data_IF_024200542795
#
_entry.id   IF_024200542795
#
_cell.length_a   1.000
_cell.length_b   1.000
_cell.length_c   1.000
_cell.angle_alpha   90.00
_cell.angle_beta   90.00
_cell.angle_gamma   90.00
#
_symmetry.space_group_name_H-M   'P 1'
#
loop_
_entity.id
_entity.type
_entity.pdbx_description
1 polymer ?
#
# COMPACT_ATOMS: atom_id res chain seq x y z
N UNK A 1 54.26 3.71 24.21
CA UNK A 1 54.10 3.19 22.73
C UNK A 1 52.92 4.09 22.15
N UNK A 2 52.71 4.75 21.35
CA UNK A 2 51.65 5.59 20.79
C UNK A 2 51.03 4.87 19.39
N UNK A 3 50.32 3.44 19.42
CA UNK A 3 49.08 3.37 18.69
C UNK A 3 48.27 3.63 17.71
N UNK A 4 48.05 4.59 17.00
CA UNK A 4 46.83 5.75 16.59
C UNK A 4 46.55 4.17 15.55
N UNK A 5 45.54 3.41 15.59
CA UNK A 5 44.85 2.62 15.28
C UNK A 5 43.61 2.86 14.77
N UNK A 6 43.25 4.21 13.71
CA UNK A 6 41.63 4.20 13.27
C UNK A 6 41.51 3.40 12.34
N UNK A 7 40.84 2.39 12.46
CA UNK A 7 40.13 1.13 11.47
C UNK A 7 39.09 1.51 10.85
N UNK A 8 38.74 2.33 10.04
CA UNK A 8 37.73 2.68 9.14
C UNK A 8 37.17 0.93 8.42
N UNK A 9 36.33 0.28 8.81
CA UNK A 9 36.03 -1.05 8.48
C UNK A 9 34.76 -0.46 8.17
N UNK A 10 34.63 -1.18 6.75
CA UNK A 10 33.39 -0.91 5.83
C UNK A 10 33.09 -2.28 5.16
N UNK A 11 32.06 -2.71 6.11
CA UNK A 11 31.82 -4.26 6.09
C UNK A 11 32.27 -4.95 6.49
N UNK A 12 32.49 -5.19 7.87
CA UNK A 12 33.13 -6.06 8.56
C UNK A 12 31.83 -7.72 8.82
N UNK A 13 31.73 -8.54 8.16
CA UNK A 13 30.63 -9.62 8.88
C UNK A 13 31.43 -10.32 10.45
N UNK A 14 31.07 -10.45 11.56
CA UNK A 14 31.24 -11.19 12.66
C UNK A 14 32.27 -10.90 12.92
N UNK A 15 32.20 -9.78 13.55
CA UNK A 15 33.84 -9.13 14.49
C UNK A 15 33.94 -10.02 16.07
N UNK A 16 35.26 -10.72 16.07
CA UNK A 16 35.84 -10.77 17.35
C UNK A 16 36.05 -9.69 18.53
N UNK A 17 36.49 -9.92 19.57
CA UNK A 17 36.85 -8.45 20.37
C UNK A 17 38.24 -7.97 19.78
N UNK A 18 37.36 -6.54 19.02
CA UNK A 18 39.09 -5.77 18.22
C UNK A 18 39.95 -5.65 19.01
N UNK A 19 39.76 -5.45 20.58
CA UNK A 19 40.97 -5.24 21.41
C UNK A 19 40.60 -6.53 22.71
N UNK A 20 41.76 -6.56 23.34
CA UNK A 20 42.09 -7.48 24.45
C UNK A 20 43.23 -6.91 25.43
N UNK A 21 43.01 -6.14 26.09
CA UNK A 21 43.50 -5.99 27.79
C UNK A 21 44.80 -4.57 27.17
N UNK A 22 45.18 -4.50 28.17
CA UNK A 22 46.74 -3.44 28.56
C UNK A 22 46.45 -1.69 28.98
N UNK A 23 47.04 -0.84 29.36
CA UNK A 23 47.17 0.25 29.97
C UNK A 23 47.48 1.53 28.59
N UNK A 24 46.85 1.14 27.71
CA UNK A 24 46.78 1.49 26.67
C UNK A 24 46.05 2.59 26.00
N UNK A 25 45.67 3.40 25.37
CA UNK A 25 45.02 4.45 24.23
C UNK A 25 44.18 3.96 22.87
N UNK A 26 43.06 3.41 22.90
CA UNK A 26 42.73 3.19 21.67
C UNK A 26 41.30 3.88 21.31
N UNK A 27 41.22 4.40 20.13
CA UNK A 27 39.76 4.67 19.34
C UNK A 27 39.41 3.97 18.41
N UNK A 28 37.88 3.73 18.62
CA UNK A 28 37.65 2.70 17.42
C UNK A 28 36.37 3.59 16.89
N UNK A 29 35.90 3.23 15.66
CA UNK A 29 35.09 3.61 14.96
C UNK A 29 34.23 2.71 13.97
N UNK A 30 33.21 1.90 14.11
CA UNK A 30 32.77 0.99 13.56
C UNK A 30 31.31 1.44 13.08
N UNK A 31 30.87 0.56 11.83
CA UNK A 31 29.36 1.29 11.35
C UNK A 31 28.95 -1.15 10.60
N UNK A 32 27.61 -1.58 11.33
CA UNK A 32 27.43 -2.59 11.43
C UNK A 32 26.56 -2.68 10.44
N UNK A 33 26.17 -3.59 9.48
CA UNK A 33 24.83 -3.38 8.43
C UNK A 33 23.87 -4.14 8.61
N UNK A 34 24.10 -5.37 9.01
CA UNK A 34 22.88 -6.79 9.24
C UNK A 34 23.59 -7.79 9.95
N UNK A 35 24.32 -8.07 10.68
CA UNK A 35 24.63 -8.79 11.38
C UNK A 35 25.22 -8.47 13.41
N UNK A 36 24.33 -8.84 13.90
CA UNK A 36 24.26 -8.86 15.52
C UNK A 36 25.79 -8.59 16.15
N UNK A 37 26.44 -8.20 17.01
CA UNK A 37 27.62 -8.25 17.46
C UNK A 37 27.64 -9.10 18.36
N UNK A 38 28.56 -10.31 18.18
CA UNK A 38 28.34 -11.67 19.25
C UNK A 38 29.24 -11.40 20.67
N UNK A 39 30.55 -11.00 20.45
CA UNK A 39 31.03 -10.60 21.58
C UNK A 39 31.40 -8.81 21.84
N UNK A 40 31.84 -8.69 23.42
CA UNK A 40 32.40 -7.51 23.42
C UNK A 40 33.73 -6.93 23.00
N UNK A 41 32.92 -5.47 22.20
CA UNK A 41 34.29 -4.96 21.08
C UNK A 41 35.74 -4.79 21.87
N UNK A 42 35.56 -4.78 23.33
CA UNK A 42 36.91 -4.80 24.17
C UNK A 42 36.79 -6.06 25.54
N UNK A 43 37.91 -6.40 25.73
CA UNK A 43 37.93 -7.30 27.23
C UNK A 43 39.04 -6.75 27.99
N UNK A 44 38.71 -6.42 29.12
CA UNK A 44 39.63 -6.03 30.34
C UNK A 44 40.72 -5.14 29.95
N UNK A 45 41.51 -4.32 30.99
CA UNK A 45 42.24 -3.53 31.14
C UNK A 45 42.22 -2.48 32.04
N UNK A 46 43.41 -1.44 32.34
CA UNK A 46 43.20 -0.19 32.71
C UNK A 46 43.50 1.02 31.93
N UNK A 47 43.55 1.13 30.68
CA UNK A 47 43.50 1.76 29.58
C UNK A 47 42.60 3.02 29.46
N UNK A 48 42.34 3.99 28.41
CA UNK A 48 41.37 5.13 28.40
C UNK A 48 41.01 4.99 26.74
N UNK A 49 39.82 5.37 26.40
CA UNK A 49 39.08 5.41 24.99
C UNK A 49 37.70 5.87 24.40
N UNK A 50 38.03 6.50 23.48
CA UNK A 50 36.84 6.92 23.00
C UNK A 50 35.99 6.24 21.84
N UNK A 51 34.71 6.04 21.47
CA UNK A 51 33.98 5.17 20.62
C UNK A 51 32.64 5.91 19.77
N UNK A 52 32.92 5.53 18.45
CA UNK A 52 31.47 5.82 17.64
C UNK A 52 31.11 4.54 16.96
N UNK A 53 30.08 3.96 17.60
CA UNK A 53 29.18 2.44 16.94
C UNK A 53 28.27 3.13 15.78
N UNK A 54 27.83 2.56 14.95
CA UNK A 54 26.60 2.84 13.82
C UNK A 54 26.02 1.48 13.87
N UNK A 55 24.42 1.26 13.84
CA UNK A 55 24.01 0.11 13.75
C UNK A 55 22.67 0.19 12.72
N UNK A 56 22.59 -0.71 11.60
CA UNK A 56 21.61 -0.21 10.98
C UNK A 56 20.94 -1.03 10.90
N UNK A 57 20.74 -2.58 11.26
CA UNK A 57 19.33 -3.34 11.06
C UNK A 57 18.99 -4.28 12.58
N UNK A 58 20.07 -4.39 13.27
CA UNK A 58 19.81 -5.44 14.76
C UNK A 58 20.41 -5.18 15.76
N UNK A 59 19.99 -5.69 16.53
CA UNK A 59 20.26 -4.85 18.09
C UNK A 59 21.86 -5.90 18.50
N UNK A 60 22.52 -5.56 19.39
CA UNK A 60 23.42 -6.40 19.36
C UNK A 60 23.05 -7.49 20.77
N UNK A 61 24.00 -8.80 20.45
CA UNK A 61 23.78 -9.55 21.40
C UNK A 61 24.52 -9.65 22.45
N UNK A 62 25.79 -8.63 22.89
CA UNK A 62 26.69 -8.90 23.78
C UNK A 62 26.68 -7.20 24.08
N UNK A 63 27.32 -6.96 25.25
CA UNK A 63 27.77 -5.72 26.10
C UNK A 63 28.42 -5.29 25.11
N UNK A 64 28.55 -3.58 24.91
CA UNK A 64 29.76 -3.09 24.16
C UNK A 64 31.22 -3.20 24.71
N UNK A 65 31.00 -3.24 26.28
CA UNK A 65 31.82 -3.28 27.09
C UNK A 65 31.91 -4.03 28.13
N UNK A 66 33.20 -5.15 28.01
CA UNK A 66 33.27 -6.15 29.07
C UNK A 66 34.67 -5.78 30.13
N UNK A 67 33.82 -5.38 31.55
CA UNK A 67 35.08 -5.15 32.64
C UNK A 67 36.19 -4.16 32.13
N UNK A 68 37.17 -3.75 33.50
CA UNK A 68 38.16 -2.78 33.26
C UNK A 68 38.03 -1.86 34.65
N UNK A 69 39.31 -0.88 34.77
CA UNK A 69 39.31 0.06 35.39
C UNK A 69 39.02 1.20 34.81
N UNK A 70 38.96 1.19 33.57
CA UNK A 70 39.32 2.29 32.25
C UNK A 70 37.38 3.46 32.24
N UNK A 71 37.83 4.34 31.67
CA UNK A 71 36.83 5.36 30.88
C UNK A 71 36.66 5.49 29.03
N UNK A 72 35.70 5.21 28.68
CA UNK A 72 35.42 5.83 27.50
C UNK A 72 34.12 6.06 27.24
N UNK A 73 33.69 6.80 26.27
CA UNK A 73 32.61 7.39 25.68
C UNK A 73 31.99 6.94 24.83
N UNK A 74 30.60 6.58 24.40
CA UNK A 74 30.89 5.37 23.08
C UNK A 74 28.95 6.26 22.62
N UNK A 75 29.13 6.70 21.16
CA UNK A 75 27.50 6.41 20.71
C UNK A 75 27.33 5.46 19.99
N UNK A 76 25.98 5.02 19.71
CA UNK A 76 25.52 4.25 19.13
C UNK A 76 24.19 4.31 18.43
N UNK A 77 24.04 4.54 17.14
CA UNK A 77 22.91 4.98 16.63
C UNK A 77 22.34 3.56 15.99
N UNK A 78 20.84 3.61 17.08
CA UNK A 78 20.25 2.29 16.36
C UNK A 78 18.75 2.50 15.63
N UNK A 79 18.40 1.16 14.78
CA UNK A 79 17.26 1.65 14.51
C UNK A 79 16.17 0.80 14.73
N UNK A 80 14.49 1.00 14.88
CA UNK A 80 13.95 1.57 16.17
C UNK A 80 13.36 0.00 17.18
N UNK A 81 14.59 -0.71 17.54
CA UNK A 81 14.30 -1.73 18.27
C UNK A 81 14.93 -1.27 19.85
N UNK A 82 14.23 -1.48 21.08
CA UNK A 82 15.02 -1.11 22.08
C UNK A 82 16.39 -2.13 22.57
N UNK A 83 17.13 -1.47 23.17
CA UNK A 83 18.20 -2.31 23.65
C UNK A 83 17.87 -3.29 24.42
N UNK A 84 18.16 -4.89 24.21
CA UNK A 84 17.39 -5.93 25.07
C UNK A 84 18.79 -6.05 26.34
N UNK A 85 19.78 -4.96 26.42
CA UNK A 85 20.89 -5.80 27.37
C UNK A 85 21.59 -4.22 27.81
N UNK A 86 22.42 -4.55 28.65
CA UNK A 86 23.01 -3.48 29.46
C UNK A 86 24.59 -2.81 28.74
N UNK A 87 24.38 -1.83 28.07
CA UNK A 87 25.14 -1.24 27.25
C UNK A 87 26.89 -1.34 28.26
N UNK A 88 26.74 -1.32 29.42
CA UNK A 88 28.20 -1.80 29.91
C UNK A 88 28.09 -3.04 30.73
N UNK A 89 29.13 -3.52 31.21
CA UNK A 89 28.42 -5.02 32.35
C UNK A 89 29.98 -5.13 33.02
N UNK A 90 30.25 -5.01 34.17
CA UNK A 90 30.97 -4.57 35.28
C UNK A 90 32.09 -3.85 35.29
N UNK A 91 32.82 -3.75 36.48
CA UNK A 91 34.51 -2.81 36.55
C UNK A 91 33.72 -1.88 37.32
N UNK A 92 34.71 -0.63 37.96
CA UNK A 92 34.73 0.31 38.34
C UNK A 92 34.69 1.85 37.61
N UNK A 93 34.65 1.62 36.31
CA UNK A 93 35.21 2.63 34.93
C UNK A 93 33.71 3.55 35.24
N UNK A 94 33.89 4.66 34.37
CA UNK A 94 32.87 6.00 34.47
C UNK A 94 32.68 6.30 32.85
N UNK A 95 31.21 6.12 32.30
CA UNK A 95 31.69 6.70 30.34
C UNK A 95 29.99 7.26 30.61
N UNK A 96 29.87 7.89 29.22
CA UNK A 96 28.42 8.51 28.39
C UNK A 96 28.31 7.43 27.75
N UNK A 97 26.96 7.55 27.55
CA UNK A 97 25.79 7.15 26.27
C UNK A 97 25.25 7.99 25.83
N UNK A 98 25.32 8.03 24.36
CA UNK A 98 24.83 8.71 23.57
C UNK A 98 23.87 7.66 23.03
N UNK A 99 22.11 7.37 22.73
CA UNK A 99 21.75 6.50 21.80
C UNK A 99 20.69 7.48 20.82
N UNK A 100 20.81 6.94 20.02
CA UNK A 100 20.17 7.83 18.81
C UNK A 100 18.99 6.94 18.48
N UNK A 101 17.88 7.31 18.63
CA UNK A 101 16.78 5.83 17.93
C UNK A 101 16.54 6.85 16.74
N UNK A 102 16.62 5.83 15.43
CA UNK A 102 16.28 6.27 14.24
C UNK A 102 14.74 6.01 14.19
N UNK A 103 13.67 6.84 14.59
CA UNK A 103 12.18 6.64 14.14
C UNK A 103 12.34 5.20 12.57
N UNK A 104 11.03 4.30 12.64
CA UNK A 104 10.75 3.43 11.63
C UNK A 104 10.54 5.07 11.13
N UNK A 105 10.52 4.58 9.67
CA UNK A 105 9.92 5.54 8.77
C UNK A 105 8.54 5.55 8.65
N UNK A 106 8.10 6.66 9.00
CA UNK A 106 6.81 6.84 8.79
C UNK A 106 6.91 7.03 7.51
N UNK A 107 5.60 6.33 7.38
CA UNK A 107 5.55 6.45 6.11
C UNK A 107 5.69 5.03 5.18
N UNK A 108 4.92 4.27 4.21
CA UNK A 108 4.73 3.34 3.54
C UNK A 108 3.78 3.87 2.35
N UNK A 109 4.71 3.30 1.03
CA UNK A 109 4.64 3.78 -0.39
C UNK A 109 4.22 2.55 -1.05
N UNK A 110 3.05 2.34 -1.88
CA UNK A 110 2.73 1.63 -2.74
C UNK A 110 1.92 2.14 -3.93
N UNK A 111 2.86 1.83 -5.17
CA UNK A 111 2.00 2.29 -6.53
C UNK A 111 1.32 0.64 -7.05
N UNK A 112 0.06 0.88 -7.13
CA UNK A 112 -1.14 0.48 -7.32
C UNK A 112 -1.58 0.27 -8.82
N UNK A 113 -1.54 -0.94 -9.74
CA UNK A 113 -2.52 -0.55 -10.84
C UNK A 113 -3.69 -1.62 -10.41
N UNK A 114 -4.36 -1.49 -11.65
CA UNK A 114 -5.81 -2.20 -11.76
C UNK A 114 -6.71 -1.48 -13.09
N UNK A 115 -7.27 -2.78 -13.46
CA UNK A 115 -8.14 -2.51 -14.26
C UNK A 115 -10.02 -2.53 -14.17
N UNK A 116 -10.68 -1.50 -14.43
CA UNK A 116 -12.47 -1.60 -14.09
C UNK A 116 -13.11 -2.23 -15.49
N UNK A 117 -14.14 -3.29 -15.13
CA UNK A 117 -15.10 -3.66 -16.01
C UNK A 117 -15.58 -2.66 -16.78
N UNK A 118 -16.16 -2.50 -17.88
CA UNK A 118 -17.19 -1.55 -18.53
C UNK A 118 -16.64 -0.25 -19.56
N UNK A 119 -15.63 0.12 -18.65
CA UNK A 119 -14.78 0.98 -19.24
C UNK A 119 -13.71 0.40 -20.41
N UNK A 120 -12.97 -0.53 -19.68
CA UNK A 120 -11.64 -1.38 -20.33
C UNK A 120 -12.16 -1.25 -21.74
N UNK A 121 -11.37 -1.22 -22.44
CA UNK A 121 -11.33 -1.82 -24.23
C UNK A 121 -10.35 -2.30 -24.37
N UNK A 122 -10.29 -3.97 -24.25
CA UNK A 122 -9.29 -5.19 -24.08
C UNK A 122 -8.61 -4.94 -26.14
N UNK A 123 -9.05 -4.00 -27.24
CA UNK A 123 -8.60 -3.68 -28.41
C UNK A 123 -7.37 -2.75 -28.22
N UNK A 124 -7.89 -1.73 -27.29
CA UNK A 124 -6.71 -0.81 -27.16
C UNK A 124 -5.92 -0.96 -25.72
N UNK A 125 -6.36 -1.83 -24.92
CA UNK A 125 -4.97 -1.75 -23.27
C UNK A 125 -5.44 -0.49 -22.59
N UNK A 126 -7.21 0.14 -23.29
CA UNK A 126 -7.36 1.38 -22.08
C UNK A 126 -8.30 1.42 -21.61
N UNK A 127 -8.68 2.11 -20.75
CA UNK A 127 -10.28 2.42 -20.22
C UNK A 127 -10.84 4.01 -20.95
N UNK A 128 -12.15 4.06 -20.50
CA UNK A 128 -12.68 5.05 -21.27
C UNK A 128 -12.37 6.13 -20.16
N UNK A 129 -12.61 7.32 -20.73
CA UNK A 129 -12.64 8.39 -19.54
C UNK A 129 -13.61 9.44 -20.11
N UNK A 130 -14.53 9.13 -20.56
CA UNK A 130 -15.90 9.70 -20.81
C UNK A 130 -16.55 10.36 -19.35
N UNK A 131 -16.66 10.05 -18.06
CA UNK A 131 -16.77 11.03 -16.94
C UNK A 131 -15.81 11.91 -16.75
N UNK A 132 -14.63 12.22 -17.26
CA UNK A 132 -13.62 13.43 -17.18
C UNK A 132 -13.96 14.15 -17.97
N UNK A 133 -14.27 13.84 -19.19
CA UNK A 133 -14.93 14.55 -20.61
C UNK A 133 -16.19 15.58 -20.63
N UNK A 134 -17.06 14.63 -19.53
CA UNK A 134 -17.98 15.15 -19.20
C UNK A 134 -17.98 16.15 -18.09
N UNK A 135 -16.93 16.27 -17.42
CA UNK A 135 -16.50 17.18 -16.18
C UNK A 135 -17.63 16.56 -15.18
N UNK A 136 -18.15 15.36 -15.04
CA UNK A 136 -18.90 15.39 -14.17
C UNK A 136 -18.02 14.16 -12.50
N UNK A 137 -16.95 13.79 -12.31
CA UNK A 137 -16.14 13.56 -11.61
C UNK A 137 -16.02 14.53 -10.56
N UNK A 138 -16.53 14.11 -9.10
CA UNK A 138 -16.62 15.02 -8.08
C UNK A 138 -15.05 15.55 -7.65
N UNK A 139 -14.53 16.31 -7.43
CA UNK A 139 -13.70 17.40 -6.91
C UNK A 139 -12.94 16.86 -5.70
N UNK A 140 -14.28 15.96 -4.70
CA UNK A 140 -14.29 15.24 -3.77
C UNK A 140 -14.19 13.97 -3.43
N UNK A 141 -13.86 13.04 -3.00
CA UNK A 141 -13.73 11.69 -3.17
C UNK A 141 -15.47 11.51 -2.58
N UNK A 142 -15.68 10.32 -3.32
CA UNK A 142 -17.16 9.87 -3.29
C UNK A 142 -17.65 9.08 -2.02
N UNK A 143 -16.38 8.66 -1.30
CA UNK A 143 -16.93 7.36 -0.57
C UNK A 143 -17.31 7.61 0.66
N UNK A 144 -17.00 9.02 1.22
CA UNK A 144 -17.59 9.52 2.32
C UNK A 144 -18.91 9.44 1.93
N UNK A 145 -19.67 10.40 1.30
CA UNK A 145 -20.72 10.58 0.46
C UNK A 145 -21.54 9.18 0.52
N UNK A 146 -21.26 8.11 0.29
CA UNK A 146 -21.50 7.11 -0.10
C UNK A 146 -21.44 6.26 1.60
N UNK A 147 -21.11 6.94 2.71
CA UNK A 147 -21.22 5.69 3.58
C UNK A 147 -19.87 5.13 4.21
N UNK A 148 -18.69 5.11 3.19
CA UNK A 148 -18.19 4.74 3.28
C UNK A 148 -17.31 4.80 4.58
N UNK A 149 -16.72 3.71 5.49
CA UNK A 149 -16.11 4.45 6.71
C UNK A 149 -14.37 4.28 6.38
N UNK A 150 -13.74 5.73 6.63
CA UNK A 150 -12.35 5.73 6.55
C UNK A 150 -11.72 5.38 7.07
N UNK A 151 -10.19 4.77 7.77
CA UNK A 151 -9.53 4.42 8.35
C UNK A 151 -8.15 5.43 8.39
N UNK A 152 -7.77 6.49 9.26
CA UNK A 152 -6.44 6.70 8.67
C UNK A 152 -6.06 7.54 7.63
N UNK A 153 -7.07 7.94 6.81
CA UNK A 153 -7.69 8.79 5.64
C UNK A 153 -8.67 9.53 5.21
N UNK A 154 -9.28 9.43 3.96
CA UNK A 154 -10.35 9.64 3.68
C UNK A 154 -10.60 11.80 3.56
N UNK A 155 -11.55 11.98 2.90
CA UNK A 155 -11.44 13.57 2.55
C UNK A 155 -10.86 14.54 1.63
N UNK A 156 -10.03 12.91 1.00
CA UNK A 156 -9.53 13.33 -0.22
C UNK A 156 -10.04 14.13 -1.64
N UNK A 157 -9.66 15.65 -1.91
CA UNK A 157 -9.89 15.89 -3.21
C UNK A 157 -9.11 16.27 -4.58
N UNK A 158 -9.54 16.86 -5.47
CA UNK A 158 -8.51 17.04 -6.42
C UNK A 158 -8.82 18.04 -7.24
N UNK A 159 -7.22 18.57 -7.94
CA UNK A 159 -7.62 19.87 -7.91
C UNK A 159 -8.01 19.99 -9.82
N UNK A 160 -8.85 20.83 -10.20
CA UNK A 160 -9.27 20.83 -11.67
C UNK A 160 -8.59 20.55 -13.27
N UNK A 161 -7.07 21.18 -12.79
CA UNK A 161 -6.19 20.60 -13.34
C UNK A 161 -5.68 19.46 -13.70
N UNK A 162 -6.11 18.63 -12.92
CA UNK A 162 -5.80 17.29 -12.67
C UNK A 162 -6.12 16.33 -13.94
N UNK A 163 -7.96 17.00 -13.50
CA UNK A 163 -8.36 15.97 -14.35
C UNK A 163 -8.68 16.53 -15.89
N UNK A 164 -7.85 17.87 -15.90
CA UNK A 164 -7.50 17.97 -17.76
C UNK A 164 -5.96 16.78 -18.09
N UNK A 165 -6.02 16.24 -17.76
CA UNK A 165 -4.83 15.26 -18.20
C UNK A 165 -5.54 14.57 -19.11
N UNK A 166 -4.73 14.07 -20.08
CA UNK A 166 -5.32 13.29 -21.35
C UNK A 166 -4.49 12.35 -21.91
N UNK A 167 -4.87 11.76 -22.68
CA UNK A 167 -4.25 9.89 -23.54
C UNK A 167 -3.57 9.40 -21.85
N UNK A 168 -2.74 8.51 -22.27
CA UNK A 168 -3.31 6.92 -21.47
C UNK A 168 -3.20 7.60 -19.94
N UNK A 169 -2.70 8.80 -19.35
CA UNK A 169 -2.80 9.34 -17.72
C UNK A 169 -3.81 10.30 -17.59
N UNK A 170 -5.10 9.95 -18.18
CA UNK A 170 -6.27 10.50 -18.05
C UNK A 170 -6.77 10.30 -17.01
N UNK A 171 -7.51 10.79 -15.96
CA UNK A 171 -8.24 9.94 -14.54
C UNK A 171 -9.73 9.47 -15.16
N UNK A 172 -9.70 8.38 -14.71
CA UNK A 172 -11.00 7.61 -15.07
C UNK A 172 -12.22 7.91 -14.41
N UNK A 173 -11.72 7.60 -12.76
CA UNK A 173 -12.44 7.69 -11.53
C UNK A 173 -11.93 7.88 -10.48
N UNK A 174 -12.34 7.78 -9.17
CA UNK A 174 -11.90 7.73 -7.82
C UNK A 174 -12.28 5.96 -7.72
N UNK A 175 -10.95 5.58 -6.77
CA UNK A 175 -10.64 4.40 -5.99
C UNK A 175 -10.42 4.22 -4.41
N UNK A 176 -10.54 3.64 -3.81
CA UNK A 176 -9.99 3.76 -2.32
C UNK A 176 -8.71 2.61 -2.41
N UNK A 177 -7.81 3.14 -1.73
CA UNK A 177 -7.04 1.65 -1.49
C UNK A 177 -6.98 1.60 0.26
N UNK A 178 -7.12 0.39 0.23
CA UNK A 178 -6.61 0.20 1.82
C UNK A 178 -5.69 -1.06 2.10
N UNK A 179 -4.69 -0.57 3.09
CA UNK A 179 -3.93 -1.67 3.90
C UNK A 179 -4.67 -1.96 4.92
N UNK A 180 -4.73 -3.49 5.04
CA UNK A 180 -5.04 -4.23 6.20
C UNK A 180 -3.93 -5.03 6.74
N UNK A 181 -4.33 -5.40 8.01
CA UNK A 181 -3.86 -6.28 8.80
C UNK A 181 -3.10 -7.71 8.11
N UNK A 182 -2.02 -7.35 8.23
CA UNK A 182 -1.29 -9.32 7.81
C UNK A 182 -1.74 -10.40 8.84
N UNK A 183 -2.14 -9.75 10.11
CA UNK A 183 -2.60 -10.97 10.89
C UNK A 183 -3.96 -11.09 10.94
N UNK A 184 -4.82 -10.10 10.36
CA UNK A 184 -6.05 -10.25 10.72
C UNK A 184 -7.00 -9.38 9.00
N UNK A 185 -6.70 -10.18 8.65
CA UNK A 185 -7.12 -9.63 6.92
C UNK A 185 -8.56 -8.67 6.90
N UNK A 186 -9.49 -8.64 7.64
CA UNK A 186 -10.71 -8.23 7.83
C UNK A 186 -10.32 -6.84 8.57
N UNK A 187 -9.34 -6.44 9.46
CA UNK A 187 -9.40 -5.49 9.79
C UNK A 187 -8.48 -4.39 8.85
N UNK A 188 -9.18 -3.53 8.33
CA UNK A 188 -8.53 -1.94 7.47
C UNK A 188 -7.55 -1.68 8.58
N UNK A 189 -6.09 -0.97 8.44
CA UNK A 189 -5.59 -0.04 9.20
C UNK A 189 -5.09 1.17 8.84
N UNK A 190 -4.89 1.55 7.47
CA UNK A 190 -5.49 2.71 6.86
C UNK A 190 -6.08 2.31 5.29
N UNK A 191 -6.85 3.61 4.98
CA UNK A 191 -7.16 3.88 3.94
C UNK A 191 -6.83 4.99 3.04
N UNK A 192 -6.73 5.07 2.15
CA UNK A 192 -6.45 6.37 0.98
C UNK A 192 -7.71 6.43 -0.53
N UNK A 193 -8.19 7.53 -0.72
CA UNK A 193 -9.38 7.87 -1.59
C UNK A 193 -7.69 8.27 -2.78
N UNK A 194 -7.67 8.01 -3.92
CA UNK A 194 -6.98 7.62 -4.70
C UNK A 194 -7.63 8.04 -6.24
N UNK A 195 -6.74 8.67 -7.57
CA UNK A 195 -7.83 8.30 -8.45
C UNK A 195 -7.00 7.08 -9.89
N UNK A 196 -7.65 6.90 -10.21
CA UNK A 196 -7.50 5.65 -11.90
C UNK A 196 -7.20 6.13 -13.02
N UNK A 197 -6.53 6.35 -13.20
CA UNK A 197 -5.78 6.86 -14.93
C UNK A 197 -6.15 5.48 -16.27
N UNK A 198 -6.39 6.03 -17.53
CA UNK A 198 -7.07 5.31 -17.90
C UNK A 198 -6.13 3.62 -18.68
N UNK A 199 -4.77 3.99 -18.60
CA UNK A 199 -3.56 2.18 -18.44
C UNK A 199 -4.06 1.76 -17.19
N UNK A 200 -4.44 2.08 -15.87
CA UNK A 200 -4.86 1.65 -14.90
C UNK A 200 -3.82 2.34 -13.75
N UNK A 201 -3.06 2.87 -13.86
CA UNK A 201 -1.96 3.28 -12.98
C UNK A 201 -3.36 3.83 -11.33
N UNK A 202 -3.49 3.75 -10.28
CA UNK A 202 -3.51 4.40 -8.94
C UNK A 202 -2.77 5.24 -8.73
N UNK A 203 -2.80 6.53 -8.78
CA UNK A 203 -1.85 7.72 -8.44
C UNK A 203 -2.89 8.32 -6.90
N UNK A 204 -2.27 9.28 -6.48
CA UNK A 204 -2.39 10.38 -5.61
C UNK A 204 -3.42 11.33 -5.97
N UNK A 205 -3.64 12.47 -5.47
CA UNK A 205 -4.41 13.65 -5.98
C UNK A 205 -3.96 14.37 -6.69
N UNK A 206 -2.55 14.43 -6.87
CA UNK A 206 -1.82 15.34 -7.55
C UNK A 206 -1.74 14.58 -8.98
N UNK A 207 -2.61 13.47 -9.59
CA UNK A 207 -2.97 12.88 -10.51
C UNK A 207 -1.42 12.29 -10.93
N UNK A 208 -0.47 11.53 -10.17
CA UNK A 208 1.08 11.38 -10.76
C UNK A 208 1.54 10.11 -9.73
N UNK A 209 2.00 10.68 -8.74
CA UNK A 209 2.68 10.31 -7.19
C UNK A 209 1.98 8.95 -6.93
N UNK A 210 2.90 7.57 -6.42
CA UNK A 210 2.17 6.64 -5.59
C UNK A 210 1.84 6.90 -4.23
N UNK A 211 0.14 6.18 -3.75
CA UNK A 211 -0.15 6.32 -2.87
C UNK A 211 0.82 6.59 -1.49
N UNK A 212 1.07 7.15 -0.47
CA UNK A 212 1.24 7.05 0.62
C UNK A 212 0.98 7.12 1.74
N UNK A 213 1.14 6.35 2.94
CA UNK A 213 0.21 5.94 3.72
C UNK A 213 0.90 6.20 5.28
N UNK A 214 0.81 7.18 6.35
CA UNK A 214 0.88 7.30 7.32
C UNK A 214 1.30 5.79 8.55
N UNK A 215 1.99 4.93 7.81
CA UNK A 215 2.27 3.65 8.63
C UNK A 215 3.38 3.03 8.58
N UNK A 216 4.09 2.37 9.52
CA UNK A 216 5.43 2.15 9.82
C UNK A 216 5.41 0.93 8.62
N UNK A 217 6.91 0.74 8.28
CA UNK A 217 7.07 -0.14 7.30
C UNK A 217 6.90 -1.70 8.10
N UNK A 218 6.46 -2.68 7.29
CA UNK A 218 5.69 -3.89 7.68
C UNK A 218 5.10 -4.62 6.52
N UNK A 219 4.59 -5.71 6.67
CA UNK A 219 3.50 -6.32 6.20
C UNK A 219 1.86 -6.13 5.94
N UNK A 220 1.40 -5.96 4.65
CA UNK A 220 0.19 -5.71 4.68
C UNK A 220 -0.42 -6.57 3.82
N UNK A 221 -2.03 -6.32 3.97
CA UNK A 221 -2.79 -7.01 2.83
C UNK A 221 -3.06 -5.52 1.94
N UNK A 222 -2.93 -5.80 0.55
CA UNK A 222 -3.72 -4.53 -0.13
C UNK A 222 -4.74 -4.84 -0.72
N UNK A 223 -5.67 -3.76 -0.31
CA UNK A 223 -7.11 -3.66 -1.33
C UNK A 223 -7.38 -2.67 -1.91
N UNK A 224 -7.99 -3.17 -3.02
CA UNK A 224 -8.68 -1.62 -4.00
C UNK A 224 -10.34 -2.24 -4.19
N UNK A 225 -11.19 -0.62 -3.87
CA UNK A 225 -12.34 -0.93 -3.90
C UNK A 225 -12.69 0.52 -4.81
N UNK A 226 -13.82 0.55 -5.53
CA UNK A 226 -14.18 1.22 -6.07
C UNK A 226 -16.04 1.43 -6.42
N UNK A 227 -16.71 2.61 -6.48
CA UNK A 227 -18.14 2.61 -5.93
C UNK A 227 -18.96 1.78 -6.62
N UNK A 228 -19.00 0.80 -8.17
CA UNK A 228 -19.59 0.31 -8.72
C UNK A 228 -19.02 -1.00 -9.31
N UNK A 229 -18.02 -1.45 -8.36
CA UNK A 229 -17.23 -2.76 -8.72
C UNK A 229 -16.94 -3.61 -7.38
N UNK A 230 -17.11 -4.87 -7.64
CA UNK A 230 -16.38 -5.68 -6.29
C UNK A 230 -14.81 -5.53 -6.15
N UNK A 231 -14.76 -4.99 -4.76
CA UNK A 231 -12.81 -5.18 -4.71
C UNK A 231 -12.16 -6.21 -4.77
N UNK A 232 -10.97 -5.58 -4.27
CA UNK A 232 -10.24 -7.24 -4.63
C UNK A 232 -8.72 -7.05 -3.43
N UNK A 233 -8.21 -7.77 -3.07
CA UNK A 233 -7.46 -8.03 -2.28
C UNK A 233 -6.06 -8.94 -2.62
N UNK A 234 -5.16 -8.56 -2.39
CA UNK A 234 -3.55 -9.56 -2.35
C UNK A 234 -3.77 -10.81 -1.25
N UNK A 235 -3.25 -11.86 -1.72
CA UNK A 235 -3.67 -13.18 -1.05
C UNK A 235 -2.77 -13.31 -0.37
N UNK A 236 -1.50 -13.06 -0.42
CA UNK A 236 -0.95 -12.46 0.90
C UNK A 236 -0.41 -11.29 0.76
N UNK A 237 0.66 -10.74 2.13
CA UNK A 237 0.75 -9.42 2.85
C UNK A 237 1.67 -8.97 1.95
N UNK A 238 2.36 -7.95 1.72
CA UNK A 238 3.14 -7.30 0.81
C UNK A 238 3.75 -6.68 1.73
N UNK A 239 5.66 -6.76 1.73
CA UNK A 239 6.10 -5.76 2.36
C UNK A 239 6.49 -4.73 1.97
N UNK A 240 5.89 -3.61 3.10
CA UNK A 240 5.88 -1.91 2.41
C UNK A 240 7.04 -1.21 3.22
N UNK A 241 7.88 -0.18 2.85
CA UNK A 241 8.49 0.38 2.86
C UNK A 241 7.96 1.86 2.15
N UNK A 242 9.23 2.94 2.62
CA UNK A 242 9.22 4.48 1.98
C UNK A 242 9.60 4.56 1.04
N UNK A 243 9.85 3.37 0.10
CA UNK A 243 9.96 2.76 -1.07
C UNK A 243 8.78 2.76 -1.77
N UNK A 244 8.16 3.01 -3.07
CA UNK A 244 6.97 2.46 -3.82
C UNK A 244 7.51 1.16 -4.34
N UNK A 245 6.32 0.34 -3.72
CA UNK A 245 6.28 -1.20 -3.87
C UNK A 245 4.94 -1.43 -5.05
N UNK A 246 5.30 -2.54 -5.90
CA UNK A 246 4.54 -2.24 -6.95
C UNK A 246 3.25 -3.53 -6.66
N UNK A 247 1.85 -3.17 -7.10
CA UNK A 247 1.00 -4.25 -6.72
C UNK A 247 0.16 -4.25 -7.50
N UNK A 248 0.24 -5.11 -9.15
CA UNK A 248 -0.51 -4.82 -10.15
C UNK A 248 -1.63 -5.38 -10.17
N UNK A 249 -3.10 -5.51 -10.06
CA UNK A 249 -4.27 -6.02 -10.30
C UNK A 249 -4.54 -6.22 -11.50
N UNK A 250 -4.27 -6.27 -12.50
CA UNK A 250 -4.84 -6.65 -13.76
C UNK A 250 -4.04 -7.36 -14.49
N UNK A 251 -2.49 -7.98 -13.24
CA UNK A 251 -1.86 -9.07 -13.99
C UNK A 251 -2.82 -10.79 -13.34
N UNK A 252 -2.72 -11.54 -14.34
CA UNK A 252 -2.89 -13.15 -14.13
C UNK A 252 -1.99 -13.67 -12.92
N UNK A 253 -1.04 -13.19 -12.46
CA UNK A 253 0.11 -13.46 -11.67
C UNK A 253 0.08 -13.14 -10.14
N UNK A 254 -0.96 -11.95 -10.64
CA UNK A 254 -1.32 -11.11 -8.64
C UNK A 254 -1.88 -12.19 -8.08
N UNK A 255 -1.46 -12.72 -6.75
CA UNK A 255 -2.27 -13.90 -6.75
C UNK A 255 -3.44 -13.22 -5.58
N UNK A 256 -4.47 -13.59 -5.84
CA UNK A 256 -5.77 -12.55 -4.74
C UNK A 256 -6.23 -13.38 -3.98
N UNK A 257 -6.73 -12.84 -3.21
CA UNK A 257 -7.86 -12.92 -2.06
C UNK A 257 -8.89 -14.09 -2.70
N UNK A 258 -9.66 -15.07 -2.50
CA UNK A 258 -10.47 -16.18 -3.11
C UNK A 258 -10.33 -16.34 -4.23
N UNK A 259 -10.79 -17.47 -4.92
CA UNK A 259 -10.85 -17.72 -6.09
C UNK A 259 -11.68 -16.91 -7.74
N UNK A 260 -12.53 -15.88 -7.44
CA UNK A 260 -12.56 -15.45 -8.56
C UNK A 260 -12.58 -13.98 -8.17
N UNK A 261 -11.66 -13.44 -7.59
CA UNK A 261 -11.82 -11.57 -7.17
C UNK A 261 -11.85 -11.24 -8.54
N UNK A 262 -11.55 -11.76 -9.92
CA UNK A 262 -11.31 -10.88 -10.98
C UNK A 262 -12.02 -11.35 -12.12
N UNK A 263 -12.09 -10.60 -13.34
CA UNK A 263 -13.23 -11.37 -14.42
C UNK A 263 -11.85 -11.10 -15.50
N UNK A 264 -11.76 -12.03 -16.12
CA UNK A 264 -10.29 -11.99 -17.24
C UNK A 264 -11.59 -11.68 -18.35
N UNK A 265 -10.44 -10.53 -19.28
CA UNK A 265 -11.03 -9.85 -20.20
C UNK A 265 -9.88 -10.53 -21.38
N UNK A 266 -10.47 -10.91 -22.52
CA UNK A 266 -9.96 -11.74 -23.42
C UNK A 266 -9.75 -10.08 -24.53
N UNK A 267 -8.63 -10.22 -25.52
CA UNK A 267 -8.60 -9.29 -26.86
C UNK A 267 -7.14 -9.35 -26.97
N UNK A 268 -6.79 -8.19 -27.80
CA UNK A 268 -5.61 -7.76 -28.42
C UNK A 268 -4.60 -7.34 -27.13
N UNK A 269 -5.33 -6.93 -25.87
CA UNK A 269 -4.50 -6.53 -24.64
C UNK A 269 -5.52 -7.23 -23.44
N UNK A 270 -5.08 -8.42 -22.95
CA UNK A 270 -5.90 -9.03 -22.04
C UNK A 270 -5.32 -8.69 -20.58
N UNK A 271 -6.67 -8.60 -19.59
CA UNK A 271 -6.28 -8.22 -18.17
C UNK A 271 -7.47 -8.77 -17.26
N UNK A 272 -7.08 -9.01 -16.34
CA UNK A 272 -7.69 -9.06 -14.80
C UNK A 272 -8.15 -7.89 -15.02
N UNK A 273 -9.47 -7.77 -14.94
CA UNK A 273 -10.85 -6.18 -14.36
C UNK A 273 -10.96 -6.98 -13.05
N UNK A 274 -11.39 -5.63 -12.13
CA UNK A 274 -12.48 -5.91 -11.36
C UNK A 274 -13.84 -6.16 -11.89
N UNK A 275 -15.01 -6.91 -11.01
CA UNK A 275 -15.72 -7.07 -11.38
C UNK A 275 -16.79 -5.93 -11.75
N UNK A 276 -17.85 -5.32 -12.95
CA UNK A 276 -18.43 -4.46 -12.55
C UNK A 276 -20.04 -4.96 -12.14
N UNK A 277 -20.55 -3.61 -11.77
CA UNK A 277 -22.35 -3.92 -11.34
C UNK A 277 -22.47 -4.07 -10.48
N UNK A 278 -21.90 -3.72 -8.80
CA UNK A 278 -22.06 -3.31 -7.72
C UNK A 278 -22.59 -1.73 -7.49
N UNK A 279 -23.97 -1.70 -8.32
CA UNK A 279 -24.31 -0.21 -7.67
C UNK A 279 -24.70 0.16 -7.28
N UNK A 280 -24.99 -0.88 -5.84
CA UNK A 280 -25.63 -0.82 -4.31
C UNK A 280 -24.45 -0.42 -3.15
N UNK A 281 -23.14 -0.95 -4.02
CA UNK A 281 -21.84 -0.96 -2.75
C UNK A 281 -21.74 -1.59 -1.61
N UNK A 282 -22.44 -2.63 -1.71
CA UNK A 282 -23.08 -3.85 -0.79
C UNK A 282 -21.69 -4.99 -1.12
N UNK A 283 -21.06 -4.82 -1.72
CA UNK A 283 -20.03 -6.35 -1.81
C UNK A 283 -20.91 -7.18 -2.30
N UNK A 284 -21.89 -7.23 -3.16
CA UNK A 284 -22.40 -8.46 -4.00
C UNK A 284 -23.24 -8.49 -4.89
N UNK A 285 -23.13 -8.77 -6.17
CA UNK A 285 -23.71 -8.64 -7.36
C UNK A 285 -25.12 -10.01 -7.43
N UNK A 286 -26.13 -8.84 -7.53
CA UNK A 286 -27.39 -9.57 -7.88
C UNK A 286 -28.32 -8.92 -9.09
N UNK A 287 -28.58 -9.77 -9.95
CA UNK A 287 -29.70 -9.34 -11.27
C UNK A 287 -30.99 -9.45 -11.07
N UNK A 288 -31.44 -10.33 -9.73
CA UNK A 288 -33.00 -10.90 -9.77
C UNK A 288 -32.54 -10.77 -7.79
N UNK A 289 -34.00 -11.21 -7.57
CA UNK A 289 -34.33 -10.94 -5.97
C UNK A 289 -34.52 -9.25 -5.41
N UNK A 290 -34.21 -9.77 -4.44
CA UNK A 290 -34.87 -8.51 -3.53
C UNK A 290 -33.61 -7.87 -3.20
N UNK A 291 -33.21 -6.55 -3.70
CA UNK A 291 -32.08 -5.95 -3.32
C UNK A 291 -31.05 -6.12 -4.43
N UNK A 292 -31.75 -6.53 -5.16
CA UNK A 292 -30.58 -6.42 -6.57
C UNK A 292 -30.28 -5.03 -6.78
N UNK A 293 -28.80 -5.15 -8.25
CA UNK A 293 -28.14 -4.35 -8.82
C UNK A 293 -29.28 -3.93 -9.97
N UNK A 294 -29.81 -4.66 -10.55
CA UNK A 294 -31.00 -4.12 -11.42
C UNK A 294 -31.53 -3.05 -11.83
N UNK A 295 -32.56 -3.32 -10.33
CA UNK A 295 -33.81 -2.41 -10.55
C UNK A 295 -32.85 -0.82 -10.01
N UNK A 296 -32.14 -0.77 -9.41
CA UNK A 296 -31.46 0.63 -9.04
C UNK A 296 -31.10 1.75 -10.70
N UNK A 297 -30.43 0.47 -11.33
CA UNK A 297 -30.44 1.10 -13.27
C UNK A 297 -31.75 1.47 -13.40
N UNK A 298 -32.57 1.36 -13.37
CA UNK A 298 -34.34 1.16 -14.09
C UNK A 298 -35.05 2.39 -13.16
N UNK A 299 -34.36 2.66 -12.03
CA UNK A 299 -35.22 3.51 -11.22
C UNK A 299 -34.67 4.62 -11.14
N UNK A 300 -33.17 4.88 -11.65
CA UNK A 300 -32.10 5.97 -11.97
C UNK A 300 -32.63 6.72 -13.42
N UNK A 301 -33.07 6.21 -14.39
CA UNK A 301 -33.87 6.48 -15.84
C UNK A 301 -35.50 6.65 -15.55
N UNK A 302 -35.70 6.76 -14.34
CA UNK A 302 -37.19 7.33 -14.16
C UNK A 302 -38.06 6.16 -13.84
N UNK A 303 -37.73 4.58 -13.76
CA UNK A 303 -38.44 3.46 -13.17
C UNK A 303 -39.59 2.91 -13.97
N UNK A 304 -39.99 3.73 -14.85
CA UNK A 304 -40.84 3.26 -15.92
C UNK A 304 -40.77 2.96 -17.22
N UNK A 305 -40.10 3.89 -17.79
CA UNK A 305 -40.13 3.51 -19.24
C UNK A 305 -38.21 3.21 -19.79
N UNK A 306 -38.01 2.01 -20.15
CA UNK A 306 -36.78 1.22 -20.37
C UNK A 306 -36.20 2.13 -20.91
N UNK A 307 -36.23 2.64 -22.24
CA UNK A 307 -35.36 3.59 -23.19
C UNK A 307 -34.87 4.48 -22.72
N UNK A 308 -35.43 5.32 -21.39
CA UNK A 308 -34.71 6.57 -21.35
C UNK A 308 -33.03 6.07 -21.02
N UNK A 309 -32.72 7.47 -20.70
CA UNK A 309 -31.64 7.54 -20.33
C UNK A 309 -31.34 8.56 -19.70
N UNK A 310 -30.06 8.48 -18.56
CA UNK A 310 -29.90 9.96 -17.60
C UNK A 310 -28.64 10.05 -18.49
N UNK A 311 -28.05 11.38 -18.55
CA UNK A 311 -27.03 11.80 -19.49
C UNK A 311 -26.11 12.96 -18.62
N UNK A 312 -24.96 12.90 -18.64
CA UNK A 312 -23.94 13.81 -17.95
C UNK A 312 -23.97 13.92 -16.81
N UNK A 313 -23.96 12.48 -15.81
CA UNK A 313 -23.85 12.25 -14.51
C UNK A 313 -22.65 11.35 -14.23
N UNK A 314 -22.48 11.49 -12.72
CA UNK A 314 -21.49 10.80 -11.83
C UNK A 314 -22.53 9.79 -11.02
N UNK A 315 -22.55 8.66 -11.74
CA UNK A 315 -23.18 7.38 -11.16
C UNK A 315 -23.12 6.18 -10.50
N UNK A 316 -23.49 5.53 -9.92
CA UNK A 316 -22.88 4.07 -9.60
C UNK A 316 -23.70 3.32 -10.18
N UNK A 317 -24.88 3.82 -10.79
CA UNK A 317 -25.69 2.99 -11.23
C UNK A 317 -25.25 3.10 -12.97
N UNK A 318 -24.43 3.98 -13.09
CA UNK A 318 -23.32 4.29 -14.74
C UNK A 318 -21.87 2.81 -14.81
N UNK A 319 -22.41 1.71 -15.20
CA UNK A 319 -21.55 0.50 -15.36
C UNK A 319 -20.55 0.54 -15.91
N UNK A 320 -20.75 1.31 -17.19
CA UNK A 320 -19.90 1.44 -18.43
C UNK A 320 -19.01 2.81 -18.21
N UNK A 321 -19.87 3.25 -17.70
CA UNK A 321 -18.46 4.63 -17.01
C UNK A 321 -18.86 5.71 -17.83
N UNK A 322 -19.58 5.41 -18.73
CA UNK A 322 -20.13 6.38 -19.91
C UNK A 322 -20.56 8.08 -20.03
N UNK A 323 -20.96 7.81 -18.72
CA UNK A 323 -21.33 9.38 -18.26
C UNK A 323 -23.13 9.12 -18.60
N UNK A 324 -23.44 8.06 -19.41
CA UNK A 324 -24.73 8.08 -19.45
C UNK A 324 -25.53 6.40 -18.83
N UNK A 325 -26.47 6.69 -17.86
CA UNK A 325 -27.51 5.82 -17.18
C UNK A 325 -28.29 5.18 -18.41
N UNK A 326 -28.15 3.58 -18.73
CA UNK A 326 -29.04 2.89 -19.80
C UNK A 326 -29.61 1.56 -19.39
N UNK A 327 -31.01 1.44 -18.74
CA UNK A 327 -31.20 0.09 -19.26
C UNK A 327 -31.60 -0.46 -19.93
N UNK A 328 -31.72 0.01 -21.16
CA UNK A 328 -32.30 -1.24 -22.59
C UNK A 328 -31.37 -0.26 -23.41
N UNK A 329 -31.77 -1.28 -24.75
CA UNK A 329 -30.97 -0.88 -26.06
C UNK A 329 -29.45 -1.17 -26.15
N UNK A 330 -28.49 -1.11 -27.07
CA UNK A 330 -27.21 -1.48 -27.31
C UNK A 330 -26.33 -0.58 -25.84
N UNK A 331 -25.35 -1.28 -25.43
CA UNK A 331 -24.18 -0.59 -24.46
C UNK A 331 -25.04 -0.30 -23.09
N UNK A 332 -26.11 -1.04 -22.96
CA UNK A 332 -26.70 -0.50 -21.74
C UNK A 332 -25.92 -1.02 -20.20
N UNK A 333 -26.41 -0.54 -19.20
CA UNK A 333 -25.63 -0.98 -17.75
C UNK A 333 -25.74 -2.44 -17.08
N UNK A 334 -27.12 -2.73 -17.70
CA UNK A 334 -27.85 -4.14 -16.83
C UNK A 334 -27.18 -5.12 -18.12
N UNK A 335 -26.83 -5.17 -18.87
CA UNK A 335 -26.63 -6.17 -19.18
C UNK A 335 -25.30 -7.08 -19.25
N UNK A 336 -23.83 -5.76 -18.75
CA UNK A 336 -22.71 -6.10 -18.22
C UNK A 336 -23.25 -7.10 -16.59
N UNK A 337 -23.74 -6.01 -16.01
CA UNK A 337 -24.42 -6.82 -14.69
C UNK A 337 -24.84 -8.23 -15.07
N UNK A 338 -25.59 -8.53 -15.90
CA UNK A 338 -26.11 -10.04 -16.43
C UNK A 338 -25.16 -10.92 -16.57
N UNK A 339 -24.05 -10.20 -17.37
CA UNK A 339 -23.21 -11.04 -18.01
C UNK A 339 -22.33 -11.77 -16.44
N UNK A 340 -21.98 -10.57 -15.81
CA UNK A 340 -21.06 -10.68 -14.17
C UNK A 340 -21.38 -12.33 -13.34
N UNK A 341 -22.80 -12.44 -13.44
CA UNK A 341 -23.61 -12.96 -12.69
C UNK A 341 -24.15 -14.61 -13.65
N UNK A 342 -23.74 -14.78 -14.26
CA UNK A 342 -23.96 -15.93 -15.54
C UNK A 342 -24.73 -15.77 -16.69
N UNK A 343 -24.94 -14.74 -17.30
CA UNK A 343 -25.72 -14.52 -18.26
C UNK A 343 -27.22 -15.26 -18.76
N UNK A 344 -27.14 -16.42 -18.79
CA UNK A 344 -28.17 -16.57 -19.23
C UNK A 344 -29.14 -17.80 -17.74
N UNK A 345 -28.51 -17.29 -16.18
CA UNK A 345 -29.03 -17.87 -15.10
C UNK A 345 -29.03 -16.85 -14.38
N UNK A 346 -30.52 -16.14 -14.08
CA UNK A 346 -29.88 -14.72 -13.66
C UNK A 346 -30.19 -14.70 -12.01
N UNK A 347 -30.33 -15.63 -11.29
CA UNK A 347 -30.34 -15.82 -10.41
C UNK A 347 -29.60 -16.49 -9.29
N UNK A 348 -28.54 -16.04 -9.66
CA UNK A 348 -26.28 -16.30 -9.20
C UNK A 348 -26.23 -14.95 -9.02
N UNK A 349 -25.27 -15.06 -8.08
CA UNK A 349 -24.86 -13.70 -6.92
C UNK A 349 -23.80 -14.41 -7.44
N UNK A 350 -22.62 -12.61 -6.87
CA UNK A 350 -21.28 -12.78 -7.01
C UNK A 350 -21.11 -11.67 -5.54
N UNK A 351 -19.99 -12.30 -4.86
CA UNK A 351 -19.30 -11.89 -3.94
C UNK A 351 -17.95 -11.25 -3.92
N UNK A 352 -17.73 -9.69 -3.36
CA UNK A 352 -16.45 -9.27 -3.35
C UNK A 352 -15.53 -10.42 -2.60
N UNK A 353 -14.42 -10.73 -3.25
CA UNK A 353 -13.14 -11.30 -2.62
C UNK A 353 -12.86 -10.41 -1.36
N UNK A 354 -13.16 -10.44 -0.57
CA UNK A 354 -12.68 -9.57 0.43
C UNK A 354 -12.82 -10.11 1.76
N UNK A 355 -12.05 -10.20 2.71
CA UNK A 355 -12.83 -10.34 4.19
C UNK A 355 -13.55 -9.82 4.92
#
# INVERSE_FOLDING_TARGET
MRSLLLALLLFAEGVQAQFTGGSGRGDAAAVFGSTPITSGIFGGGNGRGDRAASYQQASPVASNYGGGSGRGDGTALYQPMPIPMNMFMGGTGRGDVAVNFIPPSLNVMIAVRAVLEGPYNSATGLMGDALRIFQVIPANEPYTALGYTHVGGGGESVAPQVLETTLSNAIVDWVVVELRSSATPATVLATRSALIQRDGDVVATDGASPLVFDLLGGDYHVALRHRNHLGVMTQTPVALNASPTGVDFSLASTMTYGTNARKSLTGTFPAQALWAGDVTFNKQLKYAGSSNDRDPILVAIGGTVPTNTLSLVYRQEDITMNGVVKYAGSGNDRDILLQNIGGSVPTATRNAQLP
#
